data_IF_237174311753
#
_entry.id   IF_237174311753
#
_cell.length_a   1.000
_cell.length_b   1.000
_cell.length_c   1.000
_cell.angle_alpha   90.00
_cell.angle_beta   90.00
_cell.angle_gamma   90.00
#
_symmetry.space_group_name_H-M   'P 1'
#
loop_
_entity.id
_entity.type
_entity.pdbx_description
1 polymer ?
#
# COMPACT_ATOMS: atom_id res chain seq x y z
N UNK A 1 11.81 9.08 23.04
CA UNK A 1 11.09 7.96 23.52
C UNK A 1 9.83 8.19 23.76
N UNK A 2 8.40 7.13 23.79
CA UNK A 2 7.48 7.41 23.72
C UNK A 2 6.46 7.46 25.29
N UNK A 3 5.94 8.17 25.17
CA UNK A 3 5.07 8.28 26.80
C UNK A 3 4.68 7.41 27.47
N UNK A 4 3.67 6.85 26.47
CA UNK A 4 3.49 4.89 26.50
C UNK A 4 3.63 4.05 25.68
N UNK A 5 3.19 3.06 25.77
CA UNK A 5 3.52 1.57 24.98
C UNK A 5 2.63 1.95 24.11
N UNK A 6 0.78 2.64 24.37
CA UNK A 6 0.19 2.73 23.46
C UNK A 6 0.48 3.79 22.40
N UNK A 7 0.90 4.71 22.86
CA UNK A 7 1.66 5.69 21.94
C UNK A 7 2.64 5.26 20.57
N UNK A 8 3.52 4.19 21.51
CA UNK A 8 4.85 4.14 20.41
C UNK A 8 3.79 2.84 19.20
N UNK A 9 3.06 2.00 19.81
CA UNK A 9 1.80 1.22 18.61
C UNK A 9 1.24 1.78 17.64
N UNK A 10 0.58 3.01 18.20
CA UNK A 10 -0.34 4.19 17.63
C UNK A 10 0.29 4.74 16.08
N UNK A 11 2.31 5.45 16.97
CA UNK A 11 3.07 5.62 15.97
C UNK A 11 3.75 4.87 15.14
N UNK A 12 3.44 3.59 15.57
CA UNK A 12 4.47 2.56 14.68
C UNK A 12 3.03 2.23 13.34
N UNK A 13 1.78 1.63 13.46
CA UNK A 13 1.00 1.88 12.78
C UNK A 13 0.63 3.12 11.56
N UNK A 14 0.72 3.83 12.56
CA UNK A 14 0.62 5.19 11.45
C UNK A 14 1.72 5.17 10.51
N UNK A 15 2.72 4.99 11.05
CA UNK A 15 3.75 5.27 10.38
C UNK A 15 3.84 3.72 8.85
N UNK A 16 3.30 2.96 9.25
CA UNK A 16 3.51 1.55 8.54
C UNK A 16 2.37 2.11 7.24
N UNK A 17 0.93 2.10 8.13
CA UNK A 17 0.00 2.43 7.05
C UNK A 17 0.25 3.16 6.07
N UNK A 18 0.95 5.09 6.28
CA UNK A 18 1.42 6.11 5.48
C UNK A 18 2.42 5.32 4.36
N UNK A 19 3.46 4.44 4.80
CA UNK A 19 4.18 3.79 4.27
C UNK A 19 3.73 2.47 3.07
N UNK A 20 2.82 1.85 3.25
CA UNK A 20 2.08 0.52 2.33
C UNK A 20 1.58 2.00 1.42
N UNK A 21 0.58 2.84 1.65
CA UNK A 21 -0.25 3.74 0.88
C UNK A 21 -0.06 5.24 0.00
N UNK A 22 1.03 5.51 0.92
CA UNK A 22 1.10 6.73 0.22
C UNK A 22 2.42 7.10 -0.42
N UNK A 23 3.81 6.22 0.61
CA UNK A 23 5.04 5.99 -0.15
C UNK A 23 5.43 5.66 -1.51
N UNK A 24 6.10 6.43 -2.31
CA UNK A 24 5.99 5.68 -3.99
C UNK A 24 7.58 5.31 -3.76
N UNK A 25 7.32 4.10 -4.40
CA UNK A 25 9.02 3.45 -4.99
C UNK A 25 9.41 3.24 -6.06
N UNK A 26 10.54 3.85 -6.99
CA UNK A 26 11.05 3.58 -7.77
C UNK A 26 11.10 2.07 -8.32
N UNK A 27 11.35 1.36 -7.19
CA UNK A 27 11.68 -0.42 -7.85
C UNK A 27 10.25 -0.65 -8.23
N UNK A 28 9.33 0.17 -7.61
CA UNK A 28 7.85 -0.59 -7.86
C UNK A 28 6.77 0.62 -9.00
N UNK A 29 7.50 1.16 -9.81
CA UNK A 29 7.65 1.78 -11.12
C UNK A 29 6.47 3.17 -10.42
N UNK A 30 7.38 3.53 -9.50
CA UNK A 30 6.87 4.71 -8.62
C UNK A 30 5.01 4.52 -7.88
N UNK A 31 5.33 3.58 -7.40
CA UNK A 31 3.98 3.27 -7.03
C UNK A 31 4.20 3.12 -5.09
N UNK A 32 2.90 2.74 -4.46
CA UNK A 32 2.45 2.41 -3.11
C UNK A 32 2.76 0.87 -3.25
N UNK A 33 3.30 0.31 -2.14
CA UNK A 33 3.38 -1.09 -2.06
C UNK A 33 2.47 -1.54 -2.46
N UNK A 34 1.33 -1.66 -1.49
CA UNK A 34 -0.51 -1.39 -1.50
C UNK A 34 -0.76 -1.59 -3.15
N UNK A 35 -0.78 -0.28 -3.53
CA UNK A 35 -1.18 -0.06 -5.11
C UNK A 35 -0.42 -1.10 -6.32
N UNK A 36 1.15 -1.18 -5.56
CA UNK A 36 1.66 -2.87 -6.56
C UNK A 36 0.86 -3.79 -6.54
N UNK A 37 0.77 -4.15 -5.32
CA UNK A 37 0.28 -5.20 -5.28
C UNK A 37 -1.21 -5.71 -5.48
N UNK A 38 -2.53 -4.91 -5.65
CA UNK A 38 -3.44 -4.69 -5.91
C UNK A 38 -3.68 -4.86 -7.68
N UNK A 39 -2.36 -4.22 -8.03
CA UNK A 39 -2.51 -4.34 -9.48
C UNK A 39 -1.87 -5.94 -10.01
N UNK A 40 -1.21 -6.56 -9.14
CA UNK A 40 -0.87 -8.09 -9.75
C UNK A 40 -1.88 -9.02 -9.24
N UNK A 41 -2.81 -9.01 -7.77
CA UNK A 41 -3.73 -9.32 -7.89
C UNK A 41 -5.46 -8.79 -8.15
N UNK A 42 -5.45 -8.02 -8.98
CA UNK A 42 -6.42 -7.37 -10.05
C UNK A 42 -6.54 -8.45 -11.34
N UNK A 43 -7.59 -9.76 -11.29
CA UNK A 43 -7.89 -10.52 -12.35
C UNK A 43 -7.35 -9.44 -13.73
N UNK A 44 -7.08 -9.75 -14.72
CA UNK A 44 -7.07 -8.91 -15.64
C UNK A 44 -8.32 -9.03 -16.55
N UNK A 45 -9.43 -7.80 -16.55
CA UNK A 45 -10.31 -8.33 -16.77
C UNK A 45 -10.34 -7.37 -18.18
N UNK A 46 -10.23 -8.47 -18.77
CA UNK A 46 -10.57 -8.27 -20.15
C UNK A 46 -11.98 -8.74 -20.63
N UNK A 47 -12.78 -7.73 -20.94
CA UNK A 47 -14.06 -8.36 -20.89
C UNK A 47 -14.19 -8.73 -22.53
N UNK A 48 -15.19 -9.56 -22.94
CA UNK A 48 -15.21 -9.95 -24.15
C UNK A 48 -15.49 -9.07 -25.20
N UNK A 49 -15.13 -8.57 -26.26
CA UNK A 49 -15.89 -7.81 -27.25
C UNK A 49 -17.35 -8.38 -27.44
N UNK A 50 -18.44 -7.83 -27.25
CA UNK A 50 -19.94 -8.26 -27.77
C UNK A 50 -20.10 -8.12 -29.23
N UNK A 51 -20.29 -9.49 -29.63
CA UNK A 51 -20.08 -9.23 -31.64
C UNK A 51 -21.31 -8.29 -32.01
#
# INVERSE_FOLDING_TARGET
MWPTARHARLAAFRWASRYNTVHRHSSLGQRSPLAYENLFNEPSTTLPQAA
#
